data_IF_271421390633
#
_entry.id   IF_271421390633
#
_cell.length_a   1.000
_cell.length_b   1.000
_cell.length_c   1.000
_cell.angle_alpha   90.00
_cell.angle_beta   90.00
_cell.angle_gamma   90.00
#
_symmetry.space_group_name_H-M   'P 1'
#
loop_
_entity.id
_entity.type
_entity.pdbx_description
1 polymer ?
#
# COMPACT_ATOMS: atom_id res chain seq x y z
N UNK A 1 -14.92 14.90 -11.04
CA UNK A 1 -14.41 14.93 -12.21
C UNK A 1 -14.57 15.35 -13.46
N UNK A 2 -15.89 15.26 -13.76
CA UNK A 2 -16.35 15.45 -14.97
C UNK A 2 -16.23 17.14 -15.49
N UNK A 3 -16.50 17.88 -14.18
CA UNK A 3 -16.30 19.52 -14.45
C UNK A 3 -15.11 19.99 -15.08
N UNK A 4 -13.77 18.85 -14.70
CA UNK A 4 -12.68 19.49 -14.79
C UNK A 4 -12.22 19.39 -16.12
N UNK A 5 -12.96 18.64 -17.16
CA UNK A 5 -12.73 18.20 -18.88
C UNK A 5 -12.32 19.09 -19.08
N UNK A 6 -10.54 19.38 -19.78
CA UNK A 6 -10.35 20.00 -20.42
C UNK A 6 -9.45 21.30 -19.71
N UNK A 7 -9.56 21.72 -18.50
CA UNK A 7 -8.82 22.45 -17.43
C UNK A 7 -7.04 22.52 -17.89
N UNK A 8 -6.48 23.60 -18.48
CA UNK A 8 -5.01 23.74 -18.32
C UNK A 8 -4.04 23.01 -17.48
N UNK A 9 -4.74 22.91 -16.03
CA UNK A 9 -4.55 22.34 -14.92
C UNK A 9 -5.25 21.91 -14.00
N UNK A 10 -5.35 20.62 -12.95
CA UNK A 10 -6.18 19.94 -12.03
C UNK A 10 -5.55 20.17 -10.59
N UNK A 11 -5.94 20.69 -9.72
CA UNK A 11 -5.68 20.70 -8.41
C UNK A 11 -7.22 19.58 -7.40
N UNK A 12 -7.31 18.65 -6.98
CA UNK A 12 -8.06 17.94 -6.35
C UNK A 12 -7.87 17.77 -4.69
N UNK A 13 -8.62 18.04 -3.90
CA UNK A 13 -8.12 18.31 -2.44
C UNK A 13 -9.55 17.82 -2.29
N UNK A 14 -9.76 16.56 -1.63
CA UNK A 14 -11.13 15.77 -1.38
C UNK A 14 -10.86 16.08 -0.04
N UNK A 15 -10.43 16.39 0.81
CA UNK A 15 -10.34 15.52 2.19
C UNK A 15 -9.67 17.06 2.88
N UNK A 16 -9.73 16.87 4.49
CA UNK A 16 -9.03 17.96 4.97
C UNK A 16 -7.45 17.51 5.24
N UNK A 17 -7.41 15.90 5.25
CA UNK A 17 -6.30 15.22 5.50
C UNK A 17 -6.69 14.32 5.00
N UNK A 18 -5.65 13.28 4.78
CA UNK A 18 -5.86 12.33 4.44
C UNK A 18 -7.59 11.63 3.99
N UNK A 19 -7.57 10.68 2.26
CA UNK A 19 -8.52 10.59 1.96
C UNK A 19 -8.83 9.31 2.93
N UNK A 20 -10.25 8.66 3.21
CA UNK A 20 -10.81 7.89 3.83
C UNK A 20 -10.53 6.30 2.91
N UNK A 21 -10.79 5.50 3.74
CA UNK A 21 -10.43 4.00 3.29
C UNK A 21 -11.10 3.91 2.04
N UNK A 22 -10.94 3.01 1.15
CA UNK A 22 -11.60 2.14 0.21
C UNK A 22 -13.08 1.80 0.52
N UNK A 23 -12.55 1.07 1.57
CA UNK A 23 -13.95 0.47 2.27
C UNK A 23 -15.06 1.44 2.82
N UNK A 24 -14.15 2.70 3.46
CA UNK A 24 -15.32 3.58 4.63
C UNK A 24 -15.46 4.60 3.63
N UNK A 25 -15.16 4.88 2.25
CA UNK A 25 -15.46 6.24 1.61
C UNK A 25 -16.84 5.95 1.01
N UNK A 26 -17.09 6.92 0.96
CA UNK A 26 -19.00 7.70 -0.03
C UNK A 26 -18.65 7.36 -1.27
N UNK A 27 -19.20 6.55 -1.91
CA UNK A 27 -19.29 5.72 -3.04
C UNK A 27 -20.34 6.56 -3.94
N UNK A 28 -21.07 6.95 -3.18
CA UNK A 28 -22.08 8.33 -4.12
C UNK A 28 -21.44 9.23 -5.02
N UNK A 29 -21.98 10.32 -6.03
CA UNK A 29 -21.17 11.22 -6.33
C UNK A 29 -21.19 12.26 -5.41
N UNK A 30 -21.72 12.31 -4.60
CA UNK A 30 -21.14 13.27 -3.28
C UNK A 30 -19.64 12.86 -2.54
N UNK A 31 -19.31 11.68 -2.93
CA UNK A 31 -18.59 11.34 -1.74
C UNK A 31 -16.80 11.78 -2.47
N UNK A 32 -15.87 10.87 -2.17
CA UNK A 32 -14.12 11.16 -2.56
C UNK A 32 -14.28 9.96 -3.46
N UNK A 33 -13.43 10.25 -4.91
CA UNK A 33 -13.04 9.21 -5.86
C UNK A 33 -12.21 8.09 -5.65
N UNK A 34 -12.20 7.23 -6.43
CA UNK A 34 -11.37 6.33 -5.94
C UNK A 34 -9.62 6.32 -6.40
N UNK A 35 -9.14 5.70 -5.71
CA UNK A 35 -7.41 5.57 -6.51
C UNK A 35 -7.82 5.39 -8.05
N UNK A 36 -8.33 4.42 -8.68
CA UNK A 36 -8.54 4.13 -9.88
C UNK A 36 -9.12 5.42 -10.89
N UNK A 37 -10.50 5.89 -9.98
CA UNK A 37 -10.67 7.30 -10.80
C UNK A 37 -10.21 8.40 -11.06
N UNK A 38 -9.34 8.70 -9.92
CA UNK A 38 -7.97 9.57 -9.53
C UNK A 38 -7.18 9.30 -11.18
N UNK A 39 -6.64 8.12 -10.87
CA UNK A 39 -5.60 7.57 -11.73
C UNK A 39 -5.67 7.33 -13.48
N UNK A 40 -6.97 7.34 -13.67
CA UNK A 40 -7.78 7.44 -15.02
C UNK A 40 -7.60 9.14 -15.59
N UNK A 41 -7.96 10.11 -14.82
CA UNK A 41 -8.45 11.40 -15.16
C UNK A 41 -6.98 12.09 -14.72
N UNK A 42 -5.80 11.18 -13.81
CA UNK A 42 -4.20 11.89 -14.14
C UNK A 42 -4.05 11.77 -15.59
N UNK A 43 -4.04 10.55 -16.03
CA UNK A 43 -3.41 10.20 -17.33
C UNK A 43 -4.70 10.93 -18.39
N UNK A 44 -5.62 11.00 -18.53
CA UNK A 44 -6.60 11.46 -19.17
C UNK A 44 -5.96 13.43 -19.48
N UNK A 45 -6.14 13.75 -18.45
CA UNK A 45 -5.67 14.75 -18.41
C UNK A 45 -3.83 15.74 -19.11
N UNK A 46 -2.78 14.44 -18.53
CA UNK A 46 -1.73 14.45 -18.47
C UNK A 46 -1.38 13.86 -20.03
N UNK A 47 -2.25 12.67 -20.22
CA UNK A 47 -1.32 12.62 -21.82
C UNK A 47 -1.61 13.22 -23.28
N UNK A 48 -2.52 15.03 -22.63
CA UNK A 48 -2.66 15.78 -23.57
C UNK A 48 -1.28 16.70 -23.97
N UNK A 49 -0.11 16.44 -23.27
CA UNK A 49 0.91 16.74 -23.71
C UNK A 49 1.74 15.90 -24.73
N UNK A 50 1.91 16.23 -25.82
CA UNK A 50 2.76 15.76 -26.27
C UNK A 50 4.06 15.05 -26.42
N UNK A 51 4.82 15.95 -25.50
CA UNK A 51 6.04 15.68 -25.03
C UNK A 51 6.28 14.59 -23.28
N UNK A 52 5.09 14.15 -23.60
CA UNK A 52 5.14 12.98 -22.58
C UNK A 52 5.17 13.63 -21.03
N UNK A 53 4.60 12.53 -20.14
CA UNK A 53 4.26 12.68 -18.75
C UNK A 53 5.08 11.82 -17.50
N UNK A 54 5.03 12.56 -16.46
CA UNK A 54 5.73 11.79 -15.40
C UNK A 54 4.59 11.40 -14.16
N UNK A 55 3.70 10.56 -13.99
CA UNK A 55 3.04 10.14 -12.57
C UNK A 55 3.10 9.93 -11.69
N UNK A 56 2.84 9.78 -10.61
CA UNK A 56 2.94 9.22 -9.30
C UNK A 56 1.59 8.83 -9.12
N UNK A 57 1.30 7.45 -8.40
CA UNK A 57 0.53 7.10 -7.92
C UNK A 57 0.74 6.24 -6.50
N UNK A 58 0.10 6.60 -5.54
CA UNK A 58 0.71 6.18 -3.89
C UNK A 58 -0.72 5.51 -3.62
N UNK A 59 -0.64 4.89 -2.96
CA UNK A 59 -1.93 3.48 -2.30
C UNK A 59 -1.47 4.02 -0.92
N UNK A 60 -1.02 5.17 -0.64
CA UNK A 60 -0.62 5.65 0.66
C UNK A 60 -1.80 4.99 2.05
N UNK A 61 -2.95 4.54 2.01
CA UNK A 61 -3.27 4.20 2.85
C UNK A 61 -2.89 2.77 3.69
N UNK A 62 -2.73 2.36 2.39
CA UNK A 62 -1.81 0.56 2.80
C UNK A 62 -1.25 0.39 4.29
N UNK A 63 -0.12 1.33 4.22
CA UNK A 63 0.26 1.93 5.16
C UNK A 63 -0.31 2.53 6.81
N UNK A 64 -1.26 3.13 6.70
CA UNK A 64 -1.81 3.51 7.63
C UNK A 64 -2.60 2.34 8.05
N UNK A 65 -3.53 1.38 7.68
CA UNK A 65 -3.91 0.33 7.49
C UNK A 65 -3.04 -0.70 8.31
N UNK A 66 -1.84 -0.87 8.00
CA UNK A 66 -0.63 -1.66 8.67
C UNK A 66 -0.54 -1.45 9.98
N UNK A 67 -0.14 0.07 10.28
CA UNK A 67 0.01 1.30 11.59
C UNK A 67 -1.22 0.81 12.51
N UNK A 68 -2.47 0.81 12.23
CA UNK A 68 -3.88 0.72 12.65
C UNK A 68 -4.06 -0.86 12.99
N UNK A 69 -3.00 -1.95 12.57
CA UNK A 69 -3.28 -3.21 13.07
C UNK A 69 -4.14 -4.01 12.16
N UNK A 70 -4.75 -3.42 10.98
CA UNK A 70 -6.07 -3.91 10.63
C UNK A 70 -5.92 -4.32 9.26
N UNK A 71 -5.87 -5.60 9.13
CA UNK A 71 -5.00 -6.15 7.58
C UNK A 71 -6.69 -6.05 6.73
N UNK A 72 -7.51 -6.22 7.05
CA UNK A 72 -8.75 -5.85 6.69
C UNK A 72 -8.76 -4.73 5.00
N UNK A 73 -8.71 -3.53 6.16
CA UNK A 73 -8.12 -2.32 5.43
C UNK A 73 -6.40 -2.00 4.21
N UNK A 74 -5.97 -2.83 4.86
CA UNK A 74 -4.15 -2.67 4.41
C UNK A 74 -4.54 -4.05 3.06
N UNK A 75 -5.43 -4.54 3.16
CA UNK A 75 -5.68 -5.83 2.01
C UNK A 75 -6.58 -4.93 0.61
N UNK A 76 -7.24 -4.29 1.36
CA UNK A 76 -8.82 -3.60 0.66
C UNK A 76 -7.80 -2.84 0.04
N UNK A 77 -7.63 -1.45 0.34
CA UNK A 77 -6.36 -0.82 0.02
C UNK A 77 -5.15 -1.22 -0.64
N UNK A 78 -4.65 -2.26 -0.76
CA UNK A 78 -3.95 -3.28 -1.79
C UNK A 78 -4.76 -3.47 -2.89
N UNK A 79 -5.83 -3.72 -3.07
CA UNK A 79 -6.69 -3.82 -3.82
C UNK A 79 -6.98 -2.65 -4.61
N UNK A 80 -7.16 -1.69 -4.03
CA UNK A 80 -7.70 -0.17 -4.88
C UNK A 80 -6.54 0.11 -5.67
N UNK A 81 -5.04 -0.43 -4.92
CA UNK A 81 -3.80 0.44 -5.90
C UNK A 81 -4.02 -0.70 -6.88
N UNK A 82 -3.79 -2.09 -6.66
CA UNK A 82 -3.91 -3.57 -8.10
C UNK A 82 -4.89 -2.23 -9.04
N UNK A 83 -5.93 -2.27 -8.78
CA UNK A 83 -7.35 -1.73 -9.30
C UNK A 83 -6.55 -0.60 -10.47
N UNK A 84 -6.08 0.34 -9.59
CA UNK A 84 -5.12 1.49 -10.50
C UNK A 84 -4.50 1.49 -11.08
N UNK A 85 -3.28 0.44 -10.80
CA UNK A 85 -1.89 0.27 -12.02
C UNK A 85 -2.87 -0.96 -13.04
N UNK A 86 -4.32 -1.21 -12.71
CA UNK A 86 -4.52 -2.36 -13.91
C UNK A 86 -5.81 -0.76 -14.67
N UNK A 87 -5.93 0.27 -14.47
CA UNK A 87 -6.38 0.92 -15.33
C UNK A 87 -5.43 1.78 -15.97
N UNK A 88 -4.13 2.04 -15.22
CA UNK A 88 -2.93 3.11 -15.51
C UNK A 88 -2.20 2.07 -16.42
N UNK A 89 -2.03 0.47 -16.96
CA UNK A 89 -1.90 -0.07 -17.89
C UNK A 89 -2.27 -0.33 -18.77
N UNK A 90 -4.34 0.33 -18.51
CA UNK A 90 -5.02 0.03 -20.05
C UNK A 90 -5.28 0.86 -20.39
N UNK A 91 -5.02 2.49 -19.51
CA UNK A 91 -5.00 4.15 -20.42
C UNK A 91 -4.18 4.64 -20.30
N UNK A 92 -2.90 4.41 -20.35
CA UNK A 92 -1.70 5.02 -20.60
C UNK A 92 -1.23 4.51 -21.96
N UNK A 93 -0.60 5.64 -22.68
CA UNK A 93 -0.05 5.60 -23.83
C UNK A 93 1.04 4.16 -24.33
N UNK A 94 0.82 3.55 -24.78
CA UNK A 94 1.61 2.31 -25.07
C UNK A 94 3.34 2.08 -25.23
N UNK A 95 3.90 3.71 -25.48
CA UNK A 95 5.07 3.85 -24.72
C UNK A 95 5.53 4.20 -23.87
N UNK A 96 4.33 3.87 -22.61
CA UNK A 96 4.71 4.19 -21.28
C UNK A 96 5.45 3.11 -20.46
N UNK A 97 6.55 3.50 -19.50
CA UNK A 97 7.24 2.60 -18.78
C UNK A 97 6.52 2.72 -17.48
N UNK A 98 5.37 1.64 -16.82
CA UNK A 98 4.82 1.94 -15.45
C UNK A 98 5.87 0.60 -14.69
N UNK A 99 6.43 1.26 -13.40
CA UNK A 99 6.82 0.94 -12.51
C UNK A 99 6.27 0.76 -11.09
N UNK A 100 5.88 -0.40 -10.62
CA UNK A 100 5.22 -0.55 -9.10
C UNK A 100 6.35 -1.32 -8.24
N UNK A 101 6.54 -0.02 -7.21
CA UNK A 101 6.90 -0.77 -6.00
C UNK A 101 6.49 -0.71 -4.27
N UNK A 102 7.03 -1.04 -3.27
CA UNK A 102 6.65 -0.21 -2.58
C UNK A 102 8.08 0.69 -2.04
N UNK A 103 7.73 1.61 -0.86
CA UNK A 103 8.86 2.86 0.28
C UNK A 103 9.41 1.47 1.05
N UNK A 104 8.47 0.70 2.17
CA UNK A 104 9.01 -0.56 3.13
C UNK A 104 8.28 -1.51 2.98
N UNK A 105 8.30 -2.24 3.45
CA UNK A 105 6.95 -3.29 4.25
C UNK A 105 6.34 -3.25 5.52
N UNK A 106 5.95 -3.93 6.17
CA UNK A 106 5.28 -4.10 7.57
C UNK A 106 5.53 -5.71 8.07
N UNK A 107 5.48 -5.16 9.63
CA UNK A 107 5.25 -6.79 9.97
C UNK A 107 4.22 -7.58 10.13
N UNK A 108 3.25 -7.61 8.65
CA UNK A 108 2.61 -8.17 8.75
C UNK A 108 2.86 -10.01 8.17
N UNK A 109 2.26 -10.55 9.16
CA UNK A 109 3.13 -12.19 8.65
C UNK A 109 1.63 -12.84 8.12
N UNK A 110 2.22 -14.16 7.42
CA UNK A 110 1.01 -14.93 6.64
C UNK A 110 1.53 -16.29 7.48
N UNK A 111 0.53 -17.11 8.54
CA UNK A 111 1.07 -17.85 9.48
C UNK A 111 0.02 -19.12 9.56
N UNK A 112 0.98 -20.17 10.13
CA UNK A 112 -0.32 -21.69 9.17
C UNK A 112 -0.26 -22.55 8.35
N UNK A 113 -0.80 -23.69 7.54
CA UNK A 113 -1.10 -24.27 6.94
C UNK A 113 -2.95 -24.37 6.68
N UNK A 114 -3.15 -22.81 5.83
CA UNK A 114 -4.64 -22.82 5.81
C UNK A 114 -4.68 -23.40 4.15
N UNK A 115 -5.93 -24.43 4.38
CA UNK A 115 -5.75 -24.81 3.38
C UNK A 115 -6.36 -24.38 1.71
N UNK A 116 -6.28 -24.35 1.09
CA UNK A 116 -6.64 -23.95 -0.63
C UNK A 116 -8.18 -23.16 -0.19
N UNK A 117 -8.11 -21.82 -0.13
CA UNK A 117 -9.75 -21.33 -0.46
C UNK A 117 -10.00 -21.06 1.05
N UNK A 118 -9.25 -20.91 2.36
CA UNK A 118 -9.47 -20.43 3.20
C UNK A 118 -9.47 -18.98 3.05
N UNK A 119 -10.67 -18.50 3.95
CA UNK A 119 -10.42 -17.01 3.64
C UNK A 119 -9.00 -15.84 4.91
N UNK A 120 -8.50 -15.24 3.35
CA UNK A 120 -6.99 -14.65 3.92
C UNK A 120 -7.32 -13.66 5.85
N UNK A 121 -8.77 -13.47 5.46
CA UNK A 121 -8.74 -12.66 6.87
C UNK A 121 -8.94 -13.24 8.37
N UNK A 122 -9.29 -15.08 7.65
CA UNK A 122 -10.22 -16.31 8.69
C UNK A 122 -8.83 -16.76 9.73
N UNK A 123 -9.48 -17.17 10.76
CA UNK A 123 -8.82 -18.68 10.93
C UNK A 123 -8.13 -19.25 10.29
N UNK A 124 -7.23 -19.97 10.41
CA UNK A 124 -6.70 -20.84 10.04
C UNK A 124 -7.27 -22.35 9.99
N UNK A 125 -7.80 -22.64 8.72
CA UNK A 125 -8.34 -23.93 8.26
C UNK A 125 -7.76 -24.76 7.74
N UNK A 126 -7.88 -26.60 8.60
CA UNK A 126 -7.44 -27.62 8.18
C UNK A 126 -6.35 -28.15 9.18
N UNK A 127 -6.82 -29.48 10.01
CA UNK A 127 -5.90 -30.20 11.05
C UNK A 127 -5.07 -31.12 9.76
N UNK A 128 -3.36 -30.60 10.25
CA UNK A 128 -2.68 -31.27 9.70
C UNK A 128 -1.56 -31.19 8.40
N UNK A 129 -2.14 -29.99 7.99
CA UNK A 129 -1.47 -29.52 6.48
C UNK A 129 -2.84 -29.07 5.17
N UNK A 130 -2.44 -28.67 4.33
CA UNK A 130 -3.00 -28.39 2.91
C UNK A 130 -4.46 -29.16 2.29
N UNK A 131 -4.10 -30.41 3.30
CA UNK A 131 -5.02 -31.41 2.78
C UNK A 131 -6.36 -31.80 3.71
N UNK A 132 -6.01 -31.32 5.09
CA UNK A 132 -6.47 -31.63 5.92
C UNK A 132 -8.12 -31.12 6.37
N UNK A 133 -8.76 -31.39 7.16
CA UNK A 133 -10.28 -31.36 7.46
C UNK A 133 -10.70 -29.62 7.04
N UNK A 134 -11.54 -29.06 5.82
CA UNK A 134 -11.39 -28.00 5.92
C UNK A 134 -12.56 -27.17 6.59
N UNK A 135 -13.66 -28.44 7.20
CA UNK A 135 -14.24 -27.93 8.53
C UNK A 135 -13.74 -27.97 9.67
N UNK A 136 -12.40 -27.90 10.21
CA UNK A 136 -11.88 -27.78 11.46
C UNK A 136 -10.70 -26.95 11.42
N UNK A 137 -10.90 -26.03 12.48
CA UNK A 137 -10.01 -25.01 12.91
C UNK A 137 -8.86 -25.72 13.22
N UNK A 138 -7.81 -25.00 12.70
CA UNK A 138 -6.23 -25.34 13.28
C UNK A 138 -6.68 -24.82 14.76
N UNK A 139 -5.64 -25.21 15.33
CA UNK A 139 -5.04 -24.68 16.83
C UNK A 139 -3.79 -24.56 17.31
N UNK A 140 -3.34 -23.59 18.11
CA UNK A 140 -2.13 -23.84 18.47
C UNK A 140 -1.76 -24.78 19.76
N UNK A 141 -0.90 -25.02 20.40
CA UNK A 141 -0.21 -25.68 21.35
C UNK A 141 -1.25 -25.91 22.60
N UNK A 142 -1.95 -24.24 22.77
CA UNK A 142 -3.00 -24.25 24.32
C UNK A 142 -4.11 -24.36 23.92
N UNK A 143 -4.57 -25.20 22.81
CA UNK A 143 -5.62 -25.65 22.39
C UNK A 143 -6.58 -24.43 21.77
N UNK A 144 -5.97 -23.39 21.17
CA UNK A 144 -7.04 -22.04 20.73
C UNK A 144 -6.62 -21.83 19.39
N UNK A 145 -7.72 -21.66 18.45
CA UNK A 145 -7.75 -21.38 16.80
C UNK A 145 -6.80 -19.70 17.26
N UNK A 146 -6.16 -19.80 15.96
CA UNK A 146 -5.39 -18.58 15.34
C UNK A 146 -5.72 -18.23 14.02
N UNK A 147 -5.36 -16.92 13.76
CA UNK A 147 -5.85 -16.43 12.03
C UNK A 147 -4.44 -16.51 11.31
N UNK A 148 -4.51 -16.31 10.16
CA UNK A 148 -3.65 -16.69 9.07
C UNK A 148 -2.54 -15.73 9.06
N UNK A 149 -3.23 -14.08 9.16
CA UNK A 149 -2.65 -12.70 9.41
C UNK A 149 -2.35 -12.94 11.11
N UNK A 150 -0.89 -12.05 11.36
CA UNK A 150 -0.90 -11.92 11.99
C UNK A 150 0.03 -10.49 12.13
N UNK A 151 -0.03 -9.62 13.26
CA UNK A 151 1.52 -9.15 13.27
C UNK A 151 2.80 -8.99 14.26
N UNK A 152 3.75 -8.53 14.11
CA UNK A 152 5.03 -9.01 15.37
C UNK A 152 4.69 -7.86 16.56
N UNK A 153 4.56 -6.30 16.06
CA UNK A 153 3.94 -5.47 16.89
C UNK A 153 2.56 -4.76 16.36
N UNK A 154 2.12 -4.07 17.51
CA UNK A 154 0.84 -3.29 17.06
C UNK A 154 0.19 -2.74 18.23
N UNK A 155 -1.33 -2.23 17.86
CA UNK A 155 -2.00 -2.11 18.31
C UNK A 155 -2.99 -3.63 18.71
N UNK A 156 -2.99 -4.31 17.90
CA UNK A 156 -3.64 -5.52 18.11
C UNK A 156 -3.23 -6.34 19.55
N UNK A 157 -2.22 -5.71 20.23
CA UNK A 157 -2.40 -6.11 21.52
C UNK A 157 -3.47 -6.96 22.27
N UNK A 158 -3.14 -8.08 22.42
CA UNK A 158 -4.11 -8.18 23.40
C UNK A 158 -4.67 -8.20 25.38
N UNK A 159 -3.55 -7.74 25.07
CA UNK A 159 -3.70 -7.16 26.70
C UNK A 159 -4.95 -6.25 27.50
N UNK A 160 -4.92 -5.80 28.38
CA UNK A 160 -6.05 -4.71 28.80
C UNK A 160 -5.46 -3.24 28.06
N UNK A 161 -5.79 -2.68 27.34
CA UNK A 161 -5.45 -0.99 27.39
C UNK A 161 -6.38 0.03 27.96
N UNK A 162 -5.75 1.34 27.76
CA UNK A 162 -6.62 2.56 27.82
C UNK A 162 -7.77 2.42 27.26
N UNK A 163 -8.22 2.08 26.01
CA UNK A 163 -9.50 2.18 25.30
C UNK A 163 -10.03 1.02 25.09
N UNK A 164 -9.84 -0.49 25.33
CA UNK A 164 -10.69 -1.87 25.36
C UNK A 164 -9.90 -2.50 26.28
N UNK A 165 -10.84 -3.60 26.49
CA UNK A 165 -10.89 -4.69 27.72
C UNK A 165 -9.94 -5.73 27.16
N UNK A 166 -9.58 -6.46 27.97
CA UNK A 166 -8.59 -7.41 27.47
C UNK A 166 -9.06 -8.00 26.35
N UNK A 167 -8.15 -8.91 25.07
CA UNK A 167 -9.12 -10.15 24.71
C UNK A 167 -9.00 -9.26 23.06
N UNK A 168 -9.37 -9.88 21.91
CA UNK A 168 -9.74 -9.88 20.86
C UNK A 168 -9.92 -8.08 20.67
N UNK A 169 -9.08 -7.10 19.53
CA UNK A 169 -9.09 -5.62 19.34
C UNK A 169 -10.11 -5.84 18.12
N UNK A 170 -10.42 -4.31 18.18
CA UNK A 170 -11.35 -3.85 17.39
C UNK A 170 -11.37 -2.12 16.44
N UNK A 171 -10.89 -1.90 15.65
CA UNK A 171 -10.75 -0.58 14.94
C UNK A 171 -11.99 0.09 15.07
N UNK A 172 -11.83 1.36 15.63
CA UNK A 172 -10.03 2.08 15.63
C UNK A 172 -9.67 1.68 17.44
N UNK A 173 -8.85 1.29 17.32
CA UNK A 173 -7.90 1.29 18.83
C UNK A 173 -6.75 1.97 18.47
N UNK A 174 -6.87 2.83 19.47
CA UNK A 174 -5.28 4.11 19.77
C UNK A 174 -4.96 3.79 21.37
N UNK A 175 -4.45 3.18 21.63
CA UNK A 175 -4.02 2.83 23.13
C UNK A 175 -2.96 3.85 22.98
N UNK A 176 -2.96 4.18 24.36
CA UNK A 176 -1.54 5.15 24.91
C UNK A 176 -0.68 4.33 26.38
N UNK A 177 -1.68 3.06 26.75
CA UNK A 177 -1.04 2.17 27.79
C UNK A 177 -1.61 0.74 27.46
N UNK A 178 -0.52 -0.11 28.18
CA UNK A 178 -1.34 -1.25 27.94
C UNK A 178 -0.98 -2.31 28.93
N UNK A 179 -2.07 -3.53 29.42
CA UNK A 179 -1.36 -4.31 30.28
C UNK A 179 -1.01 -5.54 29.75
N UNK A 180 -0.23 -6.64 30.93
CA UNK A 180 0.37 -7.81 29.99
C UNK A 180 -0.88 -8.60 29.93
N UNK A 181 -0.78 -9.18 28.88
CA UNK A 181 -2.12 -10.33 28.68
C UNK A 181 -1.74 -11.49 29.17
N UNK A 182 -2.40 -11.87 29.64
CA UNK A 182 -2.96 -13.05 30.29
C UNK A 182 -3.37 -14.39 29.38
N UNK A 183 -2.13 -14.94 28.73
CA UNK A 183 -2.41 -15.88 27.63
C UNK A 183 -3.36 -14.90 25.88
N UNK A 184 -3.66 -16.12 24.71
CA UNK A 184 -4.54 -15.83 23.78
C UNK A 184 -5.89 -15.69 24.01
N UNK A 185 -6.40 -14.96 23.11
CA UNK A 185 -7.92 -15.06 23.64
C UNK A 185 -8.18 -16.12 22.66
N UNK A 186 -9.68 -17.21 22.71
CA UNK A 186 -9.84 -17.94 22.53
C UNK A 186 -11.01 -17.07 21.39
N UNK A 187 -10.34 -17.48 19.60
CA UNK A 187 -11.25 -16.98 18.59
C UNK A 187 -12.68 -18.06 17.66
N UNK A 188 -12.71 -19.16 18.47
CA UNK A 188 -13.96 -19.81 17.99
C UNK A 188 -14.73 -19.01 17.51
N UNK A 189 -15.90 -18.31 18.58
CA UNK A 189 -17.20 -17.08 17.97
C UNK A 189 -16.40 -15.87 18.02
N UNK A 190 -15.49 -15.86 17.65
CA UNK A 190 -15.16 -14.09 17.41
C UNK A 190 -14.80 -14.14 15.14
N UNK A 191 -15.35 -13.61 15.10
CA UNK A 191 -15.93 -12.83 13.62
C UNK A 191 -14.97 -12.19 13.26
N UNK A 192 -13.59 -13.14 12.98
CA UNK A 192 -12.15 -12.55 12.42
C UNK A 192 -12.40 -11.77 10.98
N UNK A 193 -13.41 -11.85 10.25
CA UNK A 193 -13.17 -11.72 9.05
C UNK A 193 -13.84 -10.11 9.09
N UNK A 194 -14.70 -9.82 10.11
CA UNK A 194 -14.86 -8.49 10.18
C UNK A 194 -14.33 -7.00 9.91
N UNK A 195 -14.72 -6.65 9.24
CA UNK A 195 -13.53 -5.08 9.01
C UNK A 195 -13.09 -4.21 9.97
N UNK A 196 -13.69 -4.47 11.04
CA UNK A 196 -13.13 -4.15 12.64
C UNK A 196 -12.30 -4.80 13.24
N UNK A 197 -12.05 -6.52 12.99
CA UNK A 197 -11.38 -7.06 13.58
C UNK A 197 -9.86 -6.38 13.58
N UNK A 198 -8.90 -6.58 14.48
CA UNK A 198 -7.49 -6.44 14.51
C UNK A 198 -6.54 -7.48 14.55
N UNK A 199 -6.00 -7.88 13.99
CA UNK A 199 -5.02 -8.95 13.82
C UNK A 199 -4.22 -9.02 15.32
N UNK A 200 -3.73 -10.43 15.90
CA UNK A 200 -3.27 -10.29 17.34
C UNK A 200 -1.94 -9.81 16.83
N UNK A 201 -1.36 -9.70 17.77
CA UNK A 201 0.38 -8.68 17.66
C UNK A 201 0.99 -9.02 18.83
N UNK A 202 1.85 -9.59 19.12
CA UNK A 202 2.82 -9.58 20.23
C UNK A 202 3.62 -8.87 21.20
N UNK A 203 3.70 -7.76 20.26
CA UNK A 203 4.30 -6.87 21.17
C UNK A 203 3.32 -5.53 21.21
N UNK A 204 2.87 -4.83 22.44
CA UNK A 204 2.01 -3.88 22.04
C UNK A 204 2.82 -2.36 21.99
N UNK A 205 2.34 -1.83 21.35
CA UNK A 205 2.64 -0.64 20.57
C UNK A 205 1.66 0.00 19.70
N UNK A 206 1.61 1.57 19.98
CA UNK A 206 0.41 2.11 19.66
C UNK A 206 0.46 2.29 18.59
N UNK A 207 1.39 2.23 17.69
CA UNK A 207 1.47 2.26 16.18
C UNK A 207 1.98 0.37 15.66
N UNK A 208 1.75 0.06 14.77
CA UNK A 208 2.45 -1.09 14.40
C UNK A 208 3.68 -0.62 13.56
N UNK A 209 4.71 -1.49 13.42
CA UNK A 209 5.78 -0.45 12.89
C UNK A 209 6.37 -0.98 11.47
N UNK A 210 6.93 -0.14 10.33
CA UNK A 210 7.42 -1.21 9.16
C UNK A 210 8.47 -2.14 9.58
N UNK A 211 8.34 -2.75 7.98
CA UNK A 211 9.42 -3.87 7.80
C UNK A 211 10.14 -3.45 7.26
N UNK A 212 11.93 -3.75 7.47
CA UNK A 212 13.12 -3.66 6.84
C UNK A 212 13.42 -4.83 6.21
N UNK A 213 12.80 -6.04 5.47
CA UNK A 213 13.25 -6.59 4.29
C UNK A 213 12.63 -6.14 2.92
N UNK A 214 13.34 -6.46 1.68
CA UNK A 214 13.24 -6.15 0.94
C UNK A 214 11.71 -6.08 0.17
N UNK A 215 11.63 -5.25 -0.36
CA UNK A 215 9.92 -5.30 -1.15
C UNK A 215 10.67 -5.46 -2.85
N UNK A 216 9.14 -6.07 -3.44
CA UNK A 216 9.00 -6.28 -4.81
C UNK A 216 9.30 -5.50 -5.61
N UNK A 217 9.91 -5.73 -7.00
CA UNK A 217 9.29 -3.79 -7.92
C UNK A 217 8.79 -4.98 -9.48
N UNK A 218 8.18 -4.47 -10.19
CA UNK A 218 7.50 -4.79 -11.08
C UNK A 218 7.30 -3.81 -12.00
N UNK A 219 7.67 -3.99 -13.27
CA UNK A 219 7.49 -3.38 -14.51
C UNK A 219 7.26 -3.59 -15.80
N UNK A 220 6.64 -2.80 -16.70
CA UNK A 220 6.22 -2.63 -17.73
C UNK A 220 6.49 -1.89 -18.61
N UNK A 221 6.71 -2.02 -20.43
CA UNK A 221 6.72 -1.03 -21.26
C UNK A 221 8.83 -0.99 -21.52
N UNK A 222 8.48 0.55 -21.92
CA UNK A 222 10.21 0.46 -22.33
C UNK A 222 11.39 0.58 -21.37
N UNK A 223 12.34 -0.39 -21.85
CA UNK A 223 12.98 0.36 -20.25
C UNK A 223 12.86 -0.75 -18.81
N UNK A 224 12.06 -1.80 -18.83
CA UNK A 224 11.41 -2.31 -18.21
C UNK A 224 12.39 -3.53 -17.63
N UNK A 225 13.25 -3.76 -18.76
CA UNK A 225 14.09 -5.17 -18.65
C UNK A 225 15.22 -4.74 -17.56
N UNK A 226 15.43 -3.46 -16.98
CA UNK A 226 16.36 -3.29 -16.50
C UNK A 226 15.91 -3.53 -14.78
N UNK A 227 14.98 -3.68 -14.50
CA UNK A 227 14.57 -4.27 -13.24
C UNK A 227 14.58 -5.78 -12.98
N UNK A 228 15.77 -6.43 -12.98
CA UNK A 228 16.39 -7.33 -12.80
C UNK A 228 16.86 -7.80 -11.33
N UNK A 229 16.44 -8.98 -10.91
CA UNK A 229 17.32 -9.46 -9.46
C UNK A 229 17.17 -8.23 -8.60
N UNK A 230 17.85 -8.45 -7.20
CA UNK A 230 18.22 -7.17 -6.29
C UNK A 230 18.70 -6.11 -6.48
N UNK A 231 18.19 -4.78 -6.21
CA UNK A 231 18.40 -3.31 -6.79
C UNK A 231 18.65 -2.89 -5.10
N UNK A 232 19.33 -1.94 -4.85
CA UNK A 232 19.08 -0.02 -4.43
C UNK A 232 17.68 0.33 -4.58
N UNK A 233 17.39 0.82 -3.75
CA UNK A 233 15.77 1.12 -3.66
C UNK A 233 16.36 2.63 -4.93
N UNK A 234 17.34 3.45 -4.27
CA UNK A 234 17.72 4.39 -4.99
C UNK A 234 17.97 4.32 -6.83
N UNK A 235 18.08 2.99 -6.93
CA UNK A 235 18.00 2.65 -8.38
C UNK A 235 17.32 2.72 -9.36
N UNK A 236 15.62 2.77 -8.48
CA UNK A 236 14.65 3.16 -9.18
C UNK A 236 14.57 3.82 -10.20
N UNK A 237 15.07 5.06 -9.53
CA UNK A 237 15.12 6.72 -10.37
C UNK A 237 15.89 6.61 -11.41
N UNK A 238 17.14 5.86 -11.16
CA UNK A 238 18.26 6.15 -12.15
C UNK A 238 17.80 4.93 -13.52
N UNK A 239 17.13 4.20 -13.27
CA UNK A 239 16.40 3.51 -14.62
C UNK A 239 15.36 4.53 -14.89
N UNK A 240 14.75 4.69 -14.10
CA UNK A 240 13.07 5.16 -14.43
C UNK A 240 13.88 6.96 -15.89
N UNK A 241 14.98 6.81 -15.23
CA UNK A 241 15.89 8.67 -15.74
C UNK A 241 16.61 7.93 -17.46
N UNK A 242 17.13 6.73 -16.84
CA UNK A 242 17.92 6.08 -17.84
C UNK A 242 16.82 6.10 -19.38
N UNK A 243 15.92 5.13 -18.96
CA UNK A 243 14.27 4.67 -19.68
C UNK A 243 13.78 6.10 -20.52
N UNK A 244 14.04 7.11 -19.62
CA UNK A 244 13.25 8.34 -20.15
C UNK A 244 14.00 9.81 -20.97
N UNK A 245 14.36 9.28 -22.20
CA UNK A 245 16.40 10.19 -22.67
C UNK A 245 15.31 11.76 -22.58
N UNK A 246 14.58 12.36 -22.74
CA UNK A 246 14.26 13.66 -22.71
C UNK A 246 14.36 13.97 -21.08
N UNK A 247 14.06 13.35 -20.38
CA UNK A 247 13.84 13.96 -18.70
C UNK A 247 15.60 13.86 -18.17
N UNK A 248 16.43 12.76 -18.96
CA UNK A 248 17.61 12.57 -18.77
C UNK A 248 18.21 13.89 -19.50
N UNK A 249 17.96 14.17 -20.38
CA UNK A 249 19.14 15.19 -21.18
C UNK A 249 18.67 16.67 -20.54
N UNK A 250 17.02 16.79 -20.05
CA UNK A 250 16.63 18.16 -19.03
C UNK A 250 17.74 18.05 -17.50
N UNK A 251 18.01 16.76 -17.00
CA UNK A 251 18.57 16.93 -16.03
C UNK A 251 20.09 17.56 -16.42
N UNK A 252 20.57 16.50 -17.47
CA UNK A 252 21.86 16.57 -17.66
C UNK A 252 22.17 18.53 -17.73
N UNK A 253 21.10 18.99 -18.48
CA UNK A 253 21.98 20.69 -19.37
C UNK A 253 21.58 21.43 -17.77
N UNK A 254 20.98 20.65 -16.88
CA UNK A 254 20.62 21.51 -15.35
C UNK A 254 22.63 21.27 -14.53
N UNK A 255 22.89 20.60 -15.28
CA UNK A 255 24.17 20.09 -14.41
C UNK A 255 24.25 19.27 -13.19
N UNK A 256 23.23 18.56 -13.51
CA UNK A 256 22.69 17.29 -12.28
C UNK A 256 24.25 16.28 -12.61
N UNK A 257 24.51 15.96 -14.31
CA UNK A 257 24.64 14.88 -14.56
C UNK A 257 26.19 14.78 -14.60
N UNK A 258 27.13 13.52 -14.39
CA UNK A 258 28.56 13.51 -14.34
C UNK A 258 29.22 13.28 -15.72
N UNK A 259 30.15 12.89 -16.34
CA UNK A 259 30.93 12.94 -17.39
C UNK A 259 30.23 11.55 -18.53
N UNK A 260 29.69 10.82 -17.78
CA UNK A 260 28.97 9.47 -18.36
C UNK A 260 27.50 10.04 -18.39
N UNK A 261 26.77 10.71 -18.38
CA UNK A 261 25.33 11.58 -18.66
C UNK A 261 24.72 10.93 -17.91
N UNK A 262 24.98 10.60 -16.61
CA UNK A 262 24.71 9.65 -15.05
C UNK A 262 24.15 11.31 -14.57
N UNK A 263 22.45 11.18 -14.12
CA UNK A 263 22.67 12.11 -12.93
C UNK A 263 22.88 11.74 -11.59
N UNK A 264 23.80 12.62 -10.93
CA UNK A 264 24.57 11.88 -9.91
C UNK A 264 24.02 12.96 -9.08
N UNK A 265 24.01 14.36 -8.87
CA UNK A 265 23.31 15.10 -7.87
C UNK A 265 21.90 15.42 -7.85
N UNK A 266 20.81 16.20 -6.84
CA UNK A 266 19.52 15.93 -6.52
C UNK A 266 19.55 17.29 -6.98
N UNK A 267 18.57 17.38 -7.99
CA UNK A 267 18.14 18.61 -8.96
C UNK A 267 17.37 19.72 -8.02
N UNK A 268 17.62 20.94 -8.03
CA UNK A 268 17.22 22.23 -7.37
C UNK A 268 15.96 22.50 -8.16
N UNK A 269 14.80 22.31 -6.99
CA UNK A 269 13.46 22.85 -8.24
C UNK A 269 13.56 23.49 -8.66
N UNK A 270 13.69 24.72 -7.87
CA UNK A 270 14.22 26.03 -8.89
C UNK A 270 14.31 26.19 -10.13
N UNK A 271 15.50 25.16 -10.55
CA UNK A 271 16.08 25.30 -12.33
C UNK A 271 14.81 24.56 -13.05
N UNK A 272 13.72 24.01 -12.61
CA UNK A 272 12.48 23.57 -13.14
C UNK A 272 11.79 24.30 -13.11
N UNK A 273 11.29 25.41 -12.38
CA UNK A 273 9.68 26.00 -12.72
C UNK A 273 10.14 27.05 -13.81
N UNK A 274 9.13 26.77 -14.39
CA UNK A 274 8.73 27.67 -15.42
C UNK A 274 8.43 29.37 -14.75
N UNK A 275 8.84 30.23 -15.38
CA UNK A 275 8.29 31.35 -14.83
C UNK A 275 6.80 31.31 -15.29
N UNK A 276 5.85 32.16 -14.11
CA UNK A 276 4.70 31.83 -14.21
C UNK A 276 4.30 33.10 -15.49
N UNK A 277 3.40 32.26 -16.02
CA UNK A 277 2.62 32.67 -17.32
C UNK A 277 1.52 33.85 -16.52
N UNK A 278 2.11 35.02 -16.68
CA UNK A 278 1.07 35.98 -16.29
C UNK A 278 -0.02 36.03 -16.97
#
# INVERSE_FOLDING_TARGET
>A
MQAATGAPALLGLFEPDHMQFDHDRNRTPQGEPSLTEMTRTAIQSLSRDPNGFVLMVEGGRIDHANHAGNAYRALDETVSLSDAVRTAVQTAPPDTLIVVTADHSHTLNFVGYPVRGNPILGKVRGTGGEEGDRSQLATDLAGQPYTTLSYANGPGYTGASNAQPAGPKKYPHEPSSSEPAAGRPDLTHVDTEAPSYMQESLVPTKSESHGGEDVGIWATGPGSAAFRGTLEENVIYHVIVQATPRLRERLCKAGTCDSAGVPVELPQSATFETAAKR
#
